data_IF_396030870789
#
_entry.id   IF_396030870789
#
_cell.length_a   1.000
_cell.length_b   1.000
_cell.length_c   1.000
_cell.angle_alpha   90.00
_cell.angle_beta   90.00
_cell.angle_gamma   90.00
#
_symmetry.space_group_name_H-M   'P 1'
#
loop_
_entity.id
_entity.type
_entity.pdbx_description
1 polymer ?
#
# COMPACT_ATOMS: atom_id res chain seq x y z
N UNK A 1 9.24 -58.24 8.40
CA UNK A 1 10.28 -57.66 8.61
C UNK A 1 10.26 -56.70 10.13
N UNK A 2 11.51 -57.06 10.47
CA UNK A 2 11.98 -55.94 11.86
C UNK A 2 11.88 -54.83 11.86
N UNK A 3 11.55 -53.82 12.20
CA UNK A 3 11.64 -52.70 12.40
C UNK A 3 11.94 -51.31 13.29
N UNK A 4 12.52 -50.70 12.84
CA UNK A 4 12.43 -49.15 14.40
C UNK A 4 12.49 -48.42 13.90
N UNK A 5 11.68 -47.80 13.28
CA UNK A 5 11.09 -46.53 12.23
C UNK A 5 10.54 -46.69 11.18
N UNK A 6 9.46 -45.52 10.84
CA UNK A 6 8.45 -45.85 9.68
C UNK A 6 9.60 -45.97 8.48
N UNK A 7 10.63 -45.49 8.66
CA UNK A 7 11.59 -45.15 7.58
C UNK A 7 12.11 -46.59 6.73
N UNK A 8 12.28 -47.51 7.83
CA UNK A 8 12.69 -49.16 7.57
C UNK A 8 11.54 -50.10 7.19
N UNK A 9 10.42 -49.42 6.32
CA UNK A 9 8.91 -50.19 6.05
C UNK A 9 8.67 -49.66 4.72
N UNK A 10 8.96 -50.89 3.48
CA UNK A 10 8.84 -50.83 2.27
C UNK A 10 6.93 -50.05 2.02
N UNK A 11 6.87 -49.15 0.79
CA UNK A 11 5.72 -48.83 0.59
C UNK A 11 4.33 -48.14 1.48
N UNK A 12 5.10 -47.48 2.43
CA UNK A 12 4.07 -46.08 2.96
C UNK A 12 3.74 -46.85 4.39
N UNK A 13 4.49 -48.24 4.45
CA UNK A 13 4.21 -49.16 5.85
C UNK A 13 4.55 -48.58 7.08
N UNK A 14 3.96 -48.38 8.39
CA UNK A 14 4.35 -48.00 9.45
C UNK A 14 4.67 -48.88 10.91
N UNK A 15 6.06 -48.26 10.93
CA UNK A 15 7.01 -49.62 11.46
C UNK A 15 5.87 -49.40 13.33
N UNK A 16 4.98 -50.29 14.01
CA UNK A 16 4.24 -50.62 14.80
C UNK A 16 4.66 -51.97 15.87
N UNK A 17 4.66 -51.83 16.98
CA UNK A 17 5.74 -52.50 17.94
C UNK A 17 6.84 -53.48 17.14
N UNK A 18 7.59 -53.34 16.18
CA UNK A 18 9.08 -53.45 16.02
C UNK A 18 8.60 -54.71 14.58
N UNK A 19 7.33 -54.61 13.88
CA UNK A 19 6.89 -54.95 12.51
C UNK A 19 5.88 -53.62 11.76
N UNK A 20 6.57 -53.73 10.30
CA UNK A 20 5.91 -53.14 9.70
C UNK A 20 4.45 -53.33 9.72
N UNK A 21 3.44 -52.68 9.78
CA UNK A 21 2.38 -52.67 9.98
C UNK A 21 1.56 -51.54 7.69
N UNK A 22 0.32 -52.23 7.68
CA UNK A 22 0.32 -50.99 6.52
C UNK A 22 0.05 -49.65 7.20
N UNK A 23 1.01 -48.89 6.88
CA UNK A 23 0.13 -47.34 7.22
C UNK A 23 -0.29 -46.66 5.91
N UNK A 24 -0.95 -45.47 6.12
CA UNK A 24 -1.23 -44.72 5.03
C UNK A 24 -0.58 -44.64 3.59
N UNK A 25 -1.23 -44.84 2.78
CA UNK A 25 -0.64 -44.99 1.03
C UNK A 25 -1.02 -42.93 0.30
N UNK A 26 0.16 -43.25 -0.67
CA UNK A 26 0.37 -41.90 -1.36
C UNK A 26 -0.91 -42.51 -2.23
N UNK A 27 -1.01 -41.14 -3.42
CA UNK A 27 -1.67 -40.94 -4.33
C UNK A 27 -1.38 -42.44 -5.71
N UNK A 28 -2.79 -42.79 -5.80
CA UNK A 28 -2.39 -44.02 -7.19
C UNK A 28 -2.45 -45.10 -6.62
N UNK A 29 -1.74 -45.17 -5.23
CA UNK A 29 -1.58 -46.64 -4.27
C UNK A 29 -3.07 -47.66 -4.37
N UNK A 30 -3.14 -48.82 -3.97
CA UNK A 30 -4.01 -50.07 -4.44
C UNK A 30 -4.41 -49.68 -2.84
N UNK A 31 -5.92 -49.02 -2.26
CA UNK A 31 -6.02 -49.56 -1.50
C UNK A 31 -7.47 -50.14 -0.87
N UNK A 32 -8.00 -50.52 0.47
CA UNK A 32 -9.37 -50.91 0.41
C UNK A 32 -10.26 -49.72 0.88
N UNK A 33 -9.85 -49.15 1.89
CA UNK A 33 -10.59 -48.29 2.72
C UNK A 33 -10.13 -46.98 2.53
N UNK A 34 -10.46 -45.86 2.86
CA UNK A 34 -10.13 -44.34 2.94
C UNK A 34 -8.97 -44.16 4.27
N UNK A 35 -9.18 -44.97 4.91
CA UNK A 35 -7.97 -44.90 6.13
C UNK A 35 -7.05 -45.54 5.84
N UNK A 36 -6.73 -45.93 4.49
CA UNK A 36 -5.65 -46.45 3.67
C UNK A 36 -4.48 -45.69 2.98
N UNK A 37 -5.34 -44.26 2.87
CA UNK A 37 -4.92 -43.54 2.13
C UNK A 37 -4.11 -41.88 3.03
N UNK A 38 -3.00 -41.43 2.59
CA UNK A 38 -2.35 -40.39 3.28
C UNK A 38 -2.81 -38.75 2.95
N UNK A 39 -2.59 -37.58 3.28
CA UNK A 39 -2.77 -36.76 3.49
C UNK A 39 -4.26 -35.80 2.64
N UNK A 40 -5.02 -36.38 3.10
CA UNK A 40 -6.37 -36.47 2.86
C UNK A 40 -7.23 -36.88 1.65
N UNK A 41 -6.31 -37.95 1.27
CA UNK A 41 -7.23 -39.01 -0.12
C UNK A 41 -7.80 -39.43 0.28
N UNK A 42 -8.81 -40.30 -0.09
CA UNK A 42 -10.20 -41.46 -0.44
C UNK A 42 -9.18 -42.57 -1.25
N UNK A 43 -10.25 -43.74 -0.89
CA UNK A 43 -9.86 -45.47 -1.53
C UNK A 43 -11.17 -45.33 -2.44
N UNK A 44 -10.28 -44.83 -3.68
CA UNK A 44 -11.53 -44.77 -5.26
C UNK A 44 -11.43 -45.61 -6.01
N UNK A 45 -11.93 -46.52 -6.05
CA UNK A 45 -11.95 -47.96 -7.43
C UNK A 45 -10.79 -48.72 -6.62
N UNK A 46 -10.36 -48.93 -5.65
CA UNK A 46 -9.34 -49.61 -4.99
C UNK A 46 -7.92 -48.80 -5.20
N UNK A 47 -7.89 -47.58 -5.30
CA UNK A 47 -7.00 -46.65 -5.37
C UNK A 47 -6.85 -45.40 -4.60
N UNK A 48 -5.84 -44.92 -4.11
CA UNK A 48 -5.94 -43.76 -3.41
C UNK A 48 -5.87 -42.92 -4.46
N UNK A 49 -6.95 -41.38 -3.77
CA UNK A 49 -7.12 -40.13 -4.89
C UNK A 49 -7.86 -38.99 -4.54
N UNK A 50 -7.75 -37.79 -4.53
CA UNK A 50 -8.85 -36.83 -4.05
C UNK A 50 -10.16 -37.28 -4.09
N UNK A 51 -10.66 -36.62 -3.08
CA UNK A 51 -11.63 -37.28 -2.57
C UNK A 51 -13.14 -36.64 -3.54
N UNK A 52 -13.43 -37.43 -4.73
CA UNK A 52 -15.31 -37.39 -5.42
C UNK A 52 -16.25 -37.20 -4.54
N UNK A 53 -16.68 -36.18 -4.73
CA UNK A 53 -17.86 -36.16 -4.75
C UNK A 53 -18.93 -37.30 -4.85
N UNK A 54 -19.81 -37.87 -4.50
CA UNK A 54 -20.36 -39.20 -4.84
C UNK A 54 -21.90 -38.55 -5.96
N UNK A 55 -21.64 -39.51 -7.20
CA UNK A 55 -22.52 -38.82 -8.27
C UNK A 55 -23.97 -39.40 -8.06
N UNK A 56 -25.07 -39.64 -8.68
CA UNK A 56 -26.72 -40.09 -8.60
C UNK A 56 -26.15 -41.28 -8.54
N UNK A 57 -27.03 -42.34 -7.49
CA UNK A 57 -27.00 -43.65 -7.44
C UNK A 57 -25.82 -44.07 -6.77
N UNK A 58 -24.95 -43.19 -6.36
CA UNK A 58 -23.97 -43.58 -5.29
C UNK A 58 -23.92 -44.19 -3.70
N UNK A 59 -23.86 -45.05 -3.58
CA UNK A 59 -23.79 -44.82 -1.61
C UNK A 59 -23.01 -43.46 -0.58
N UNK A 60 -23.65 -43.01 -0.10
CA UNK A 60 -22.62 -42.13 1.03
C UNK A 60 -22.90 -42.27 2.46
N UNK A 61 -22.35 -41.41 3.58
CA UNK A 61 -22.89 -41.68 4.69
C UNK A 61 -23.07 -40.31 5.75
N UNK A 62 -22.65 -39.16 5.20
CA UNK A 62 -23.55 -37.57 5.52
C UNK A 62 -23.44 -36.60 4.31
N UNK A 63 -24.38 -35.61 3.95
CA UNK A 63 -24.88 -34.31 3.03
C UNK A 63 -23.89 -33.75 2.06
N UNK A 64 -22.82 -33.67 2.69
CA UNK A 64 -21.63 -33.09 2.05
C UNK A 64 -20.73 -33.94 1.04
N UNK A 65 -21.23 -35.41 0.89
CA UNK A 65 -20.37 -36.61 0.10
C UNK A 65 -20.88 -36.78 -1.38
N UNK A 66 -22.00 -35.54 -1.38
CA UNK A 66 -22.71 -35.74 -3.47
C UNK A 66 -22.31 -34.54 -3.78
N UNK A 67 -22.00 -34.71 -5.51
CA UNK A 67 -22.01 -33.45 -5.92
C UNK A 67 -22.74 -32.58 -5.77
N UNK A 68 -22.61 -31.53 -6.25
CA UNK A 68 -23.53 -30.11 -6.11
C UNK A 68 -24.40 -30.75 -6.78
N UNK A 69 -26.07 -30.40 -6.79
CA UNK A 69 -27.10 -30.57 -7.19
C UNK A 69 -27.42 -31.91 -7.12
N UNK A 70 -26.98 -32.50 -6.12
CA UNK A 70 -27.48 -34.06 -5.46
C UNK A 70 -27.63 -34.13 -4.22
N UNK A 71 -29.07 -34.19 -3.59
CA UNK A 71 -28.88 -34.82 -2.28
C UNK A 71 -29.15 -36.25 -1.73
N UNK A 72 -28.78 -36.68 -0.85
CA UNK A 72 -28.94 -37.21 0.32
C UNK A 72 -30.11 -38.29 0.29
N UNK A 73 -30.67 -39.21 0.24
CA UNK A 73 -32.26 -39.57 0.16
C UNK A 73 -31.53 -41.12 1.32
N UNK A 74 -32.19 -40.77 2.44
CA UNK A 74 -32.31 -42.18 2.95
C UNK A 74 -32.86 -43.30 3.01
N UNK A 75 -32.09 -44.61 2.93
CA UNK A 75 -32.66 -45.73 2.42
C UNK A 75 -34.36 -46.25 3.46
N UNK A 76 -34.65 -46.84 2.36
CA UNK A 76 -36.26 -46.56 3.04
C UNK A 76 -36.78 -47.56 4.07
N UNK A 77 -35.56 -48.33 4.40
CA UNK A 77 -35.47 -50.21 4.93
C UNK A 77 -34.42 -49.66 6.43
N UNK A 78 -34.68 -48.77 6.57
CA UNK A 78 -34.08 -48.33 8.17
C UNK A 78 -33.22 -49.24 9.17
N UNK A 79 -32.50 -49.75 8.32
CA UNK A 79 -31.35 -50.79 8.60
C UNK A 79 -29.88 -50.36 8.39
N UNK A 80 -29.56 -49.34 7.08
CA UNK A 80 -28.80 -49.10 7.31
C UNK A 80 -28.46 -47.60 7.56
N UNK A 81 -27.22 -46.65 7.72
CA UNK A 81 -26.68 -45.61 7.80
C UNK A 81 -26.46 -44.83 6.50
N UNK A 82 -26.74 -45.66 5.73
CA UNK A 82 -25.76 -44.90 3.95
C UNK A 82 -27.52 -44.90 3.14
N UNK A 83 -27.47 -44.13 2.82
CA UNK A 83 -28.18 -43.54 1.36
C UNK A 83 -27.72 -43.49 0.13
N UNK A 84 -28.60 -43.04 -1.06
CA UNK A 84 -27.85 -42.75 -2.44
C UNK A 84 -28.32 -41.29 -2.27
N UNK A 85 -27.43 -41.09 -3.38
CA UNK A 85 -27.61 -39.21 -3.71
C UNK A 85 -28.70 -39.62 -4.92
N UNK A 86 -29.56 -38.86 -4.90
CA UNK A 86 -30.28 -38.40 -6.11
C UNK A 86 -31.26 -37.17 -6.08
N UNK A 87 -31.82 -36.83 -7.25
CA UNK A 87 -31.83 -35.56 -8.04
C UNK A 87 -33.25 -35.44 -7.81
N UNK A 88 -34.11 -34.60 -6.55
CA UNK A 88 -35.63 -35.16 -6.00
C UNK A 88 -35.67 -33.59 -6.12
N UNK A 89 -34.66 -32.54 -5.63
CA UNK A 89 -35.48 -31.29 -5.73
C UNK A 89 -35.53 -30.31 -6.86
N UNK A 90 -36.85 -29.83 -6.71
CA UNK A 90 -36.83 -28.51 -7.58
C UNK A 90 -36.60 -27.68 -7.34
N UNK A 91 -35.63 -26.93 -8.86
CA UNK A 91 -35.00 -25.86 -8.85
C UNK A 91 -35.52 -24.53 -9.14
N UNK A 92 -35.58 -23.24 -8.78
CA UNK A 92 -35.99 -22.34 -9.00
C UNK A 92 -37.42 -22.14 -10.05
N UNK A 93 -38.10 -21.78 -9.99
CA UNK A 93 -39.51 -21.73 -11.16
C UNK A 93 -39.50 -23.15 -11.66
N UNK A 94 -39.39 -23.86 -10.76
CA UNK A 94 -39.78 -25.90 -11.53
C UNK A 94 -40.85 -25.80 -10.25
N UNK A 95 -41.73 -26.90 -10.77
CA UNK A 95 -43.12 -27.44 -10.62
C UNK A 95 -42.79 -28.42 -9.32
N UNK A 96 -43.48 -28.11 -8.11
CA UNK A 96 -43.41 -28.25 -6.96
C UNK A 96 -44.84 -29.06 -6.49
N UNK A 97 -44.90 -30.59 -5.95
CA UNK A 97 -46.08 -31.09 -5.51
C UNK A 97 -45.72 -32.37 -4.91
N UNK A 98 -46.61 -32.54 -3.74
CA UNK A 98 -46.71 -33.84 -3.00
C UNK A 98 -44.95 -34.74 -2.16
N UNK A 99 -44.38 -33.59 -1.70
CA UNK A 99 -43.41 -34.42 -1.14
C UNK A 99 -41.66 -34.14 -2.20
N UNK A 100 -41.85 -33.54 -2.97
CA UNK A 100 -40.60 -32.93 -3.49
C UNK A 100 -40.27 -31.49 -3.15
N UNK A 101 -38.90 -31.29 -2.20
CA UNK A 101 -38.28 -30.53 -1.49
C UNK A 101 -37.79 -29.13 -2.62
N UNK A 102 -37.80 -28.02 -2.86
CA UNK A 102 -37.07 -27.31 -3.78
C UNK A 102 -35.67 -27.39 -3.31
N UNK A 103 -34.79 -27.26 -3.93
CA UNK A 103 -33.34 -27.00 -3.43
C UNK A 103 -32.54 -25.52 -2.61
N UNK A 104 -31.88 -25.74 -1.73
CA UNK A 104 -31.55 -24.26 -2.06
C UNK A 104 -32.24 -23.30 -0.84
N UNK A 105 -33.03 -23.71 -0.10
CA UNK A 105 -33.71 -23.17 0.84
C UNK A 105 -35.15 -22.40 0.13
N UNK A 106 -35.37 -22.67 -0.65
CA UNK A 106 -36.63 -22.87 -1.85
C UNK A 106 -37.82 -23.11 -0.93
N UNK A 107 -38.84 -22.60 -1.39
CA UNK A 107 -40.20 -23.28 -0.55
C UNK A 107 -40.99 -23.64 -1.86
N UNK A 108 -42.33 -24.09 -1.54
CA UNK A 108 -42.90 -24.30 -2.66
C UNK A 108 -44.03 -23.97 -2.27
N UNK A 109 -44.61 -22.87 -2.91
CA UNK A 109 -45.31 -21.82 -3.30
C UNK A 109 -46.33 -21.87 -4.60
N UNK A 110 -47.56 -21.93 -4.41
CA UNK A 110 -48.49 -22.16 -5.63
C UNK A 110 -48.17 -23.15 -6.49
N UNK A 111 -47.52 -24.48 -6.23
CA UNK A 111 -47.19 -25.47 -7.33
C UNK A 111 -45.39 -24.83 -7.82
N UNK A 112 -45.13 -24.05 -7.51
CA UNK A 112 -43.90 -23.69 -8.27
C UNK A 112 -42.60 -23.71 -6.50
N UNK A 113 -41.31 -23.93 -7.19
CA UNK A 113 -40.54 -23.63 -6.07
C UNK A 113 -39.79 -21.99 -6.11
N UNK A 114 -40.07 -20.76 -5.00
CA UNK A 114 -40.02 -20.11 -4.97
C UNK A 114 -39.36 -19.90 -3.76
N UNK A 115 -38.05 -18.16 -3.56
CA UNK A 115 -37.29 -18.14 -2.49
C UNK A 115 -38.50 -17.90 -1.13
N UNK A 116 -37.81 -18.29 -0.36
CA UNK A 116 -38.55 -18.07 1.41
C UNK A 116 -38.63 -16.78 1.51
N UNK A 117 -39.72 -15.83 1.34
CA UNK A 117 -39.87 -14.51 1.08
C UNK A 117 -41.22 -13.73 1.87
N UNK A 118 -41.39 -12.88 2.55
CA UNK A 118 -42.36 -12.72 3.12
C UNK A 118 -43.10 -11.57 2.53
N UNK A 119 -44.41 -11.89 2.77
CA UNK A 119 -45.98 -11.39 1.99
C UNK A 119 -45.85 -9.97 2.40
N UNK A 120 -46.36 -8.74 1.59
CA UNK A 120 -47.33 -7.48 2.25
C UNK A 120 -47.58 -8.02 3.64
N UNK A 121 -47.56 -7.05 5.04
CA UNK A 121 -47.91 -6.54 5.93
C UNK A 121 -47.05 -7.87 6.93
N UNK A 122 -46.58 -8.47 6.62
CA UNK A 122 -45.35 -9.44 7.10
C UNK A 122 -44.46 -9.15 7.56
N UNK A 123 -44.04 -9.86 9.23
CA UNK A 123 -42.85 -9.54 9.54
C UNK A 123 -41.47 -9.85 8.93
N UNK A 124 -40.38 -8.98 8.90
CA UNK A 124 -39.47 -9.47 8.12
C UNK A 124 -38.51 -8.92 9.11
N UNK A 125 -36.78 -9.49 8.75
CA UNK A 125 -35.72 -9.05 9.09
C UNK A 125 -34.65 -9.21 8.14
N UNK A 126 -33.36 -9.59 8.67
CA UNK A 126 -32.43 -9.91 7.32
C UNK A 126 -32.09 -11.48 7.30
N UNK A 127 -32.84 -12.36 7.90
CA UNK A 127 -32.98 -14.15 7.88
C UNK A 127 -34.45 -14.12 7.57
N UNK A 128 -34.96 -12.98 6.79
CA UNK A 128 -36.46 -13.39 6.31
C UNK A 128 -36.75 -12.02 5.04
N UNK A 129 -36.22 -11.93 4.07
CA UNK A 129 -36.79 -11.00 3.27
C UNK A 129 -37.88 -11.18 2.60
N UNK A 130 -37.98 -9.74 2.21
CA UNK A 130 -39.49 -9.42 1.26
C UNK A 130 -39.65 -9.89 0.05
N UNK A 131 -41.19 -10.15 -0.47
CA UNK A 131 -41.08 -10.76 -1.71
C UNK A 131 -40.32 -9.62 -2.90
N UNK A 132 -40.45 -9.53 -4.12
CA UNK A 132 -40.17 -9.14 -5.22
C UNK A 132 -41.26 -7.89 -4.96
N UNK A 133 -40.49 -6.78 -5.22
CA UNK A 133 -42.05 -5.45 -5.43
C UNK A 133 -42.06 -4.69 -3.62
N UNK A 134 -41.32 -5.46 -2.38
CA UNK A 134 -41.89 -5.15 -1.11
C UNK A 134 -40.24 -5.02 -0.32
N UNK A 135 -39.83 -4.15 0.22
CA UNK A 135 -39.36 -3.86 1.08
C UNK A 135 -39.76 -3.62 2.60
N UNK A 136 -38.56 -4.59 3.58
CA UNK A 136 -38.72 -4.28 4.93
C UNK A 136 -38.76 -2.54 5.60
N UNK A 137 -39.88 -2.46 5.40
CA UNK A 137 -39.88 -1.03 6.46
C UNK A 137 -40.38 -1.32 7.83
N UNK A 138 -39.77 -0.65 9.03
CA UNK A 138 -39.89 -0.54 10.58
C UNK A 138 -40.67 -2.06 10.67
N UNK A 139 -40.04 -3.53 9.78
CA UNK A 139 -39.46 -4.73 10.50
C UNK A 139 -41.36 -5.16 10.12
N UNK A 140 -41.74 -4.55 8.96
CA UNK A 140 -43.05 -5.26 7.85
C UNK A 140 -42.68 -5.12 6.06
N UNK A 141 -43.17 -6.08 5.79
CA UNK A 141 -42.93 -5.93 4.14
C UNK A 141 -44.48 -4.88 3.63
N UNK A 142 -43.65 -3.58 3.28
CA UNK A 142 -44.45 -2.86 2.70
C UNK A 142 -44.11 -2.70 1.06
N UNK A 143 -45.06 -2.12 0.02
CA UNK A 143 -44.92 -1.95 -1.25
C UNK A 143 -43.45 -0.77 -1.32
N UNK A 144 -43.52 -0.78 -2.45
CA UNK A 144 -42.46 0.20 -2.73
C UNK A 144 -42.70 0.21 -4.03
N UNK A 145 -41.82 1.75 -4.83
CA UNK A 145 -42.06 1.44 -6.29
C UNK A 145 -40.26 2.22 -6.47
N UNK A 146 -40.51 1.38 -8.07
CA UNK A 146 -39.46 1.10 -8.95
C UNK A 146 -38.88 2.82 -9.61
N UNK A 147 -37.84 2.88 -9.80
CA UNK A 147 -37.36 4.13 -10.85
C UNK A 147 -38.64 4.77 -11.92
N UNK A 148 -38.83 5.99 -11.95
CA UNK A 148 -39.86 7.00 -12.49
C UNK A 148 -41.82 6.67 -12.25
N UNK A 149 -41.70 5.57 -11.04
CA UNK A 149 -42.98 5.58 -10.55
C UNK A 149 -43.40 6.79 -9.83
N UNK A 150 -44.36 7.30 -9.62
CA UNK A 150 -44.94 7.58 -8.61
C UNK A 150 -44.98 7.94 -7.06
N UNK A 151 -44.28 8.36 -6.24
CA UNK A 151 -44.15 8.89 -4.89
C UNK A 151 -44.58 10.66 -4.13
N UNK A 152 -44.84 9.93 -3.21
CA UNK A 152 -45.15 11.07 -1.92
C UNK A 152 -43.72 11.49 -1.04
N UNK A 153 -43.14 10.57 -0.61
CA UNK A 153 -41.84 10.33 0.07
C UNK A 153 -40.87 9.14 -0.08
N UNK A 154 -39.49 9.72 0.73
CA UNK A 154 -38.72 8.29 -0.07
C UNK A 154 -38.70 7.22 -0.03
N UNK A 155 -39.49 6.55 1.19
CA UNK A 155 -40.33 5.77 1.62
C UNK A 155 -41.18 4.98 1.02
N UNK A 156 -41.72 5.97 0.13
CA UNK A 156 -42.04 4.89 -1.01
C UNK A 156 -41.68 4.16 -2.13
N UNK A 157 -40.69 4.43 -2.53
CA UNK A 157 -39.26 3.97 -3.05
C UNK A 157 -38.61 3.11 -2.57
N UNK A 158 -38.43 1.75 -3.90
CA UNK A 158 -37.44 0.28 -3.47
C UNK A 158 -35.78 1.37 -3.10
N UNK A 159 -35.11 0.45 -1.85
CA UNK A 159 -34.29 0.44 -1.62
C UNK A 159 -33.81 1.86 -1.06
N UNK A 160 -32.46 2.56 -2.13
CA UNK A 160 -32.23 3.93 -1.68
C UNK A 160 -32.22 5.35 -2.40
N UNK A 161 -33.59 4.66 -3.19
CA UNK A 161 -34.18 5.63 -4.29
C UNK A 161 -34.73 6.97 -3.40
N UNK A 162 -34.91 8.60 -3.92
CA UNK A 162 -35.28 9.01 -3.15
C UNK A 162 -36.60 9.71 -3.94
N UNK A 163 -37.53 10.08 -3.71
CA UNK A 163 -38.72 10.80 -4.32
C UNK A 163 -38.06 12.41 -4.73
N UNK A 164 -38.32 12.53 -6.33
CA UNK A 164 -37.68 13.51 -6.95
C UNK A 164 -38.82 13.73 -7.90
N UNK A 165 -39.16 15.12 -7.28
CA UNK A 165 -40.50 15.10 -8.43
C UNK A 165 -41.55 14.63 -8.66
N UNK A 166 -41.84 14.05 -6.99
CA UNK A 166 -43.11 12.86 -7.11
C UNK A 166 -42.89 11.38 -8.25
N UNK A 167 -41.70 11.29 -8.09
CA UNK A 167 -40.87 10.00 -9.03
C UNK A 167 -39.40 9.50 -8.23
N UNK A 168 -39.63 8.18 -8.10
CA UNK A 168 -38.91 7.76 -7.30
C UNK A 168 -37.21 7.84 -8.86
N UNK A 169 -36.79 8.51 -8.39
CA UNK A 169 -35.38 8.46 -8.68
C UNK A 169 -33.52 8.06 -8.01
N UNK A 170 -33.04 7.53 -8.79
CA UNK A 170 -31.03 7.27 -8.12
C UNK A 170 -30.87 8.90 -7.82
N UNK A 171 -29.67 9.05 -6.85
CA UNK A 171 -29.09 9.76 -6.02
C UNK A 171 -27.97 10.60 -6.63
N UNK A 172 -27.71 11.58 -6.77
CA UNK A 172 -26.86 12.42 -6.94
C UNK A 172 -25.01 11.98 -6.68
N UNK A 173 -23.91 12.41 -7.37
CA UNK A 173 -22.60 12.24 -7.15
C UNK A 173 -22.56 12.81 -6.03
N UNK A 174 -21.89 12.33 -4.61
CA UNK A 174 -21.82 12.57 -3.08
C UNK A 174 -22.98 13.07 -2.39
N UNK A 175 -24.41 11.77 -2.53
CA UNK A 175 -24.92 11.49 -1.89
C UNK A 175 -24.88 10.15 -1.14
N UNK A 176 -25.22 9.91 -0.04
CA UNK A 176 -25.33 9.01 0.18
C UNK A 176 -25.75 7.33 -0.04
N UNK A 177 -25.46 5.94 0.41
CA UNK A 177 -26.14 5.15 -0.73
C UNK A 177 -25.61 3.66 0.66
N UNK A 178 -26.20 2.78 0.05
CA UNK A 178 -26.30 1.46 0.53
C UNK A 178 -25.76 0.22 -0.47
N UNK A 179 -26.20 0.94 -1.50
CA UNK A 179 -26.10 -0.23 -3.05
C UNK A 179 -25.74 0.32 -3.51
N UNK A 180 -24.87 -0.32 -4.91
CA UNK A 180 -24.54 0.51 -6.15
C UNK A 180 -25.69 1.02 -6.66
N UNK A 181 -26.85 0.53 -7.06
CA UNK A 181 -27.80 1.27 -7.81
C UNK A 181 -28.59 2.32 -7.25
N UNK A 182 -28.10 2.77 -6.14
CA UNK A 182 -28.71 3.66 -5.84
C UNK A 182 -28.31 4.99 -6.34
N UNK A 183 -27.27 4.90 -7.04
CA UNK A 183 -26.50 5.86 -7.46
C UNK A 183 -26.83 6.38 -8.79
N UNK A 184 -26.96 7.51 -9.93
CA UNK A 184 -27.68 7.64 -11.22
C UNK A 184 -26.60 7.40 -12.00
N UNK A 185 -24.82 7.74 -11.53
CA UNK A 185 -23.84 8.16 -12.10
C UNK A 185 -22.95 7.01 -11.00
N UNK A 186 -22.37 5.86 -11.74
CA UNK A 186 -20.79 5.18 -10.73
C UNK A 186 -21.90 3.95 -9.87
N UNK A 187 -21.26 4.16 -8.71
CA UNK A 187 -21.64 3.22 -7.68
C UNK A 187 -21.46 3.73 -6.09
N UNK A 188 -21.65 3.21 -5.78
CA UNK A 188 -21.58 3.25 -3.76
C UNK A 188 -20.64 3.25 -3.33
N UNK A 189 -19.51 3.92 -2.79
CA UNK A 189 -18.50 3.85 -2.37
C UNK A 189 -17.97 4.00 -1.18
N UNK A 190 -17.75 3.29 -0.06
CA UNK A 190 -17.44 4.00 1.90
C UNK A 190 -19.23 4.91 1.53
N UNK A 191 -20.01 4.13 1.37
CA UNK A 191 -21.41 4.80 1.35
C UNK A 191 -22.14 5.96 0.87
N UNK A 192 -21.27 6.12 0.09
CA UNK A 192 -21.12 7.36 -1.25
C UNK A 192 -21.48 7.38 -2.45
N UNK A 193 -22.30 8.18 -2.88
CA UNK A 193 -22.29 7.89 -4.40
C UNK A 193 -20.72 8.40 -5.70
N UNK A 194 -20.69 7.50 -6.41
CA UNK A 194 -19.43 8.21 -7.16
C UNK A 194 -18.86 7.42 -8.67
N UNK A 195 -18.20 7.66 -9.10
CA UNK A 195 -17.65 7.02 -10.17
C UNK A 195 -16.71 5.55 -9.47
N UNK A 196 -16.75 4.88 -10.52
CA UNK A 196 -15.61 3.94 -10.84
C UNK A 196 -14.11 3.87 -11.01
N UNK A 197 -13.21 3.37 -9.92
CA UNK A 197 -12.08 3.13 -10.01
C UNK A 197 -11.65 2.04 -10.84
N UNK A 198 -9.74 2.12 -10.43
CA UNK A 198 -9.37 0.57 -11.73
C UNK A 198 -10.58 -0.26 -11.70
N UNK A 199 -10.95 -1.31 -12.53
CA UNK A 199 -11.10 -3.02 -12.61
C UNK A 199 -12.42 -2.76 -12.16
N UNK A 200 -13.45 -1.89 -11.87
CA UNK A 200 -14.66 -1.65 -11.87
C UNK A 200 -15.34 -1.83 -13.23
N UNK A 201 -16.37 -2.64 -12.94
CA UNK A 201 -17.19 -2.83 -14.15
C UNK A 201 -17.91 -1.48 -14.30
N UNK A 202 -18.00 -1.45 -15.66
CA UNK A 202 -18.17 -0.01 -16.63
C UNK A 202 -18.94 -0.49 -17.40
N UNK A 203 -20.19 -0.14 -18.19
CA UNK A 203 -21.12 -0.04 -19.16
C UNK A 203 -20.57 1.09 -20.38
N UNK A 204 -20.69 2.40 -20.24
CA UNK A 204 -20.35 3.33 -20.34
C UNK A 204 -18.84 4.29 -20.28
N UNK A 205 -17.73 4.74 -20.46
CA UNK A 205 -16.68 5.59 -20.31
C UNK A 205 -17.07 6.45 -18.98
N UNK A 206 -18.18 7.30 -18.91
CA UNK A 206 -18.55 8.19 -18.03
C UNK A 206 -19.17 7.56 -16.52
N UNK A 207 -18.76 5.97 -16.58
CA UNK A 207 -18.65 5.30 -15.62
C UNK A 207 -17.80 5.08 -14.76
N UNK A 208 -16.62 5.98 -15.39
CA UNK A 208 -15.20 5.22 -14.69
C UNK A 208 -15.23 7.25 -14.66
N UNK A 209 -14.10 7.09 -13.14
CA UNK A 209 -13.35 8.55 -12.41
C UNK A 209 -12.93 9.17 -13.82
N UNK A 210 -12.60 10.51 -13.76
CA UNK A 210 -11.68 11.16 -14.43
C UNK A 210 -9.81 10.46 -14.36
N UNK A 211 -9.67 10.32 -15.65
CA UNK A 211 -8.25 9.67 -15.48
C UNK A 211 -8.37 8.46 -15.95
N UNK A 212 -9.92 7.60 -16.55
CA UNK A 212 -10.25 6.41 -16.37
C UNK A 212 -10.66 6.51 -17.49
N UNK A 213 -10.69 5.02 -18.68
CA UNK A 213 -11.10 4.88 -19.53
C UNK A 213 -12.14 3.44 -20.11
N UNK A 214 -13.14 3.18 -20.17
CA UNK A 214 -13.73 1.89 -20.50
C UNK A 214 -13.07 1.19 -21.70
N UNK A 215 -11.94 0.10 -20.86
CA UNK A 215 -11.92 -1.04 -21.85
C UNK A 215 -12.44 -2.21 -21.56
N UNK A 216 -12.78 -3.31 -22.46
CA UNK A 216 -13.30 -4.78 -21.97
C UNK A 216 -14.47 -4.34 -21.05
N UNK A 217 -15.33 -3.68 -20.38
CA UNK A 217 -16.19 -3.51 -19.82
C UNK A 217 -15.85 -3.24 -18.30
N UNK A 218 -14.10 -2.71 -18.46
CA UNK A 218 -14.12 -2.57 -16.88
C UNK A 218 -12.94 -1.29 -16.52
N UNK A 219 -12.70 -0.48 -15.74
CA UNK A 219 -12.44 0.82 -16.02
C UNK A 219 -11.20 1.02 -15.70
N UNK A 220 -10.15 0.92 -17.25
CA UNK A 220 -8.40 0.61 -17.01
C UNK A 220 -8.08 2.77 -16.93
N UNK A 221 -6.88 2.53 -17.11
CA UNK A 221 -6.33 4.01 -17.13
C UNK A 221 -6.37 4.28 -18.35
N UNK A 222 -6.83 5.77 -18.48
CA UNK A 222 -7.01 6.36 -19.99
C UNK A 222 -5.26 6.05 -20.45
N UNK A 223 -4.87 6.77 -19.45
CA UNK A 223 -2.90 6.42 -19.76
C UNK A 223 -2.71 6.13 -18.41
N UNK A 224 -1.03 5.26 -18.48
CA UNK A 224 -0.46 5.20 -17.54
C UNK A 224 -0.46 6.15 -16.01
N UNK A 225 0.10 5.40 -15.07
CA UNK A 225 -0.56 6.56 -13.98
C UNK A 225 0.44 7.37 -13.64
N UNK A 226 0.72 8.50 -13.08
CA UNK A 226 1.90 9.62 -12.46
C UNK A 226 2.47 8.86 -11.43
N UNK A 227 3.71 9.95 -11.06
CA UNK A 227 4.32 9.18 -9.77
C UNK A 227 3.46 9.90 -8.52
N UNK A 228 3.38 9.00 -7.49
CA UNK A 228 2.34 8.84 -6.55
C UNK A 228 0.96 8.18 -6.13
N UNK A 229 1.29 7.32 -7.52
CA UNK A 229 -0.38 6.80 -7.36
C UNK A 229 0.11 5.71 -6.79
N UNK A 230 -1.14 4.95 -6.52
CA UNK A 230 -0.93 3.62 -6.03
C UNK A 230 -1.19 2.07 -7.80
N UNK A 231 0.12 1.78 -7.57
CA UNK A 231 0.42 0.48 -8.62
C UNK A 231 0.26 -0.76 -7.75
N UNK A 232 -0.04 -1.80 -8.91
CA UNK A 232 -0.23 -3.19 -8.97
C UNK A 232 1.47 -3.77 -9.69
N UNK A 233 1.50 -3.06 -10.93
CA UNK A 233 2.72 -3.53 -11.95
C UNK A 233 3.27 -2.13 -12.42
N UNK A 234 4.47 -2.42 -12.72
CA UNK A 234 5.55 -0.87 -13.81
C UNK A 234 4.59 -0.47 -14.55
N UNK A 235 3.78 -1.66 -15.45
CA UNK A 235 3.09 -0.68 -16.56
C UNK A 235 2.02 0.19 -16.37
N UNK A 236 1.52 -0.22 -15.38
CA UNK A 236 0.82 0.72 -14.45
C UNK A 236 1.22 2.65 -14.13
N UNK A 237 2.46 2.33 -14.24
CA UNK A 237 2.66 3.58 -14.03
C UNK A 237 3.61 4.82 -15.58
N UNK A 238 4.02 6.06 -15.54
CA UNK A 238 4.41 6.45 -16.91
C UNK A 238 5.55 6.80 -16.76
N UNK A 239 6.40 6.70 -15.29
CA UNK A 239 7.95 6.07 -15.36
C UNK A 239 8.15 4.89 -15.56
N UNK A 240 7.10 4.10 -15.81
CA UNK A 240 7.67 2.37 -15.81
C UNK A 240 8.18 1.90 -14.48
N UNK A 241 8.16 1.87 -13.17
CA UNK A 241 8.23 2.15 -12.25
C UNK A 241 6.97 1.90 -11.07
N UNK A 242 6.58 0.51 -10.68
CA UNK A 242 5.67 0.64 -9.63
C UNK A 242 6.45 0.29 -8.38
N UNK A 243 6.95 0.80 -7.20
CA UNK A 243 8.38 0.71 -6.06
C UNK A 243 7.03 1.28 -4.34
N UNK A 244 7.27 0.26 -3.93
CA UNK A 244 6.38 0.50 -2.46
C UNK A 244 5.14 0.51 -2.69
N UNK A 245 4.54 0.01 -3.93
CA UNK A 245 3.13 0.08 -4.53
C UNK A 245 2.52 1.36 -4.88
N UNK A 246 3.53 2.35 -5.14
CA UNK A 246 3.19 3.73 -6.11
C UNK A 246 3.88 3.62 -6.68
N UNK A 247 4.06 4.60 -7.68
CA UNK A 247 3.91 4.87 -9.17
C UNK A 247 5.41 6.07 -8.51
N UNK A 248 6.79 5.98 -9.77
CA UNK A 248 7.42 6.74 -9.10
C UNK A 248 8.19 6.70 -11.08
N UNK A 249 9.38 7.65 -11.45
CA UNK A 249 9.93 7.94 -11.92
C UNK A 249 11.40 7.40 -11.75
N UNK A 250 11.69 6.57 -12.58
CA UNK A 250 13.14 5.74 -13.45
C UNK A 250 13.87 6.76 -13.23
N UNK A 251 15.50 6.19 -13.11
CA UNK A 251 16.67 7.07 -13.51
C UNK A 251 15.90 7.64 -15.21
N UNK A 252 16.57 9.05 -15.50
CA UNK A 252 16.48 9.65 -16.72
C UNK A 252 14.99 10.30 -17.22
N UNK A 253 14.03 9.67 -16.56
CA UNK A 253 12.66 10.03 -16.75
C UNK A 253 12.35 11.67 -15.99
N UNK A 254 11.34 12.56 -17.08
CA UNK A 254 11.04 13.40 -16.48
C UNK A 254 10.14 13.58 -14.99
N UNK A 255 11.03 14.45 -14.46
CA UNK A 255 10.00 15.12 -12.99
C UNK A 255 10.04 16.40 -13.08
N UNK A 256 9.15 16.58 -12.12
CA UNK A 256 8.93 17.89 -11.40
C UNK A 256 9.38 18.35 -9.69
N UNK A 257 9.25 17.38 -9.26
CA UNK A 257 10.09 17.31 -8.06
C UNK A 257 10.71 16.15 -7.80
N UNK A 258 11.71 16.14 -6.44
CA UNK A 258 12.15 15.29 -5.88
C UNK A 258 11.09 13.55 -5.48
N UNK A 259 9.94 13.79 -5.43
CA UNK A 259 9.21 13.11 -4.85
C UNK A 259 8.31 12.25 -6.34
N UNK A 260 8.56 12.71 -7.26
CA UNK A 260 8.50 12.27 -8.47
C UNK A 260 9.28 10.99 -8.94
N UNK A 261 10.17 11.06 -8.22
CA UNK A 261 11.70 10.00 -8.81
C UNK A 261 11.54 8.83 -7.34
N UNK A 262 12.00 7.62 -8.31
CA UNK A 262 12.20 6.40 -7.29
C UNK A 262 13.08 6.87 -6.20
N UNK A 263 13.10 6.14 -5.26
CA UNK A 263 13.83 5.89 -3.96
C UNK A 263 15.21 5.78 -3.92
N UNK A 264 15.86 6.87 -3.63
CA UNK A 264 17.03 6.94 -3.54
C UNK A 264 17.93 8.09 -5.00
N UNK A 265 16.95 8.26 -5.95
CA UNK A 265 16.85 9.53 -6.96
C UNK A 265 16.80 10.86 -6.62
N UNK A 266 16.51 11.56 -7.44
CA UNK A 266 16.61 13.36 -7.21
C UNK A 266 16.37 13.79 -8.31
N UNK A 267 15.23 14.68 -8.60
CA UNK A 267 14.92 15.50 -9.84
C UNK A 267 15.52 16.45 -10.53
N UNK A 268 16.16 16.23 -11.53
CA UNK A 268 17.40 17.29 -11.94
C UNK A 268 16.10 17.79 -13.48
N UNK A 269 16.09 18.84 -13.25
CA UNK A 269 15.30 19.42 -14.29
C UNK A 269 15.60 19.47 -15.89
N UNK A 270 16.68 19.07 -16.12
CA UNK A 270 17.33 18.89 -17.15
C UNK A 270 17.56 17.21 -18.08
N UNK A 271 18.09 16.33 -16.70
CA UNK A 271 18.31 15.15 -16.94
C UNK A 271 16.98 14.05 -16.29
N UNK A 272 15.95 14.64 -15.81
CA UNK A 272 15.16 13.74 -15.05
C UNK A 272 15.47 13.24 -13.87
N UNK A 273 15.02 12.23 -13.23
CA UNK A 273 15.70 11.57 -12.09
C UNK A 273 16.83 10.93 -12.43
N UNK A 274 17.53 11.47 -11.41
CA UNK A 274 19.17 10.54 -11.38
C UNK A 274 19.85 10.60 -9.97
N UNK A 275 20.29 10.17 -9.52
CA UNK A 275 21.58 10.64 -8.69
C UNK A 275 21.70 11.79 -8.31
N UNK A 276 21.86 11.78 -6.93
CA UNK A 276 22.09 13.27 -6.93
C UNK A 276 23.89 13.71 -7.50
N UNK A 277 23.92 14.97 -7.46
CA UNK A 277 25.24 15.35 -8.16
C UNK A 277 25.67 15.20 -7.12
N UNK A 278 27.50 15.14 -6.87
CA UNK A 278 27.99 15.17 -5.93
C UNK A 278 28.71 16.42 -6.18
N UNK A 279 29.68 17.32 -5.40
CA UNK A 279 30.30 17.81 -5.32
C UNK A 279 30.98 18.74 -6.47
N UNK A 280 30.68 20.25 -7.20
CA UNK A 280 31.27 20.16 -8.81
C UNK A 280 30.11 20.17 -9.50
N UNK A 281 29.59 19.04 -9.65
CA UNK A 281 28.58 18.95 -10.47
C UNK A 281 27.32 19.70 -10.63
N UNK A 282 27.20 20.28 -11.95
CA UNK A 282 25.89 21.29 -12.11
C UNK A 282 24.51 21.61 -11.79
N UNK A 283 24.14 22.43 -10.53
CA UNK A 283 22.81 22.55 -9.80
C UNK A 283 21.55 23.66 -10.30
N UNK A 284 20.96 23.61 -10.09
CA UNK A 284 20.02 24.67 -10.49
C UNK A 284 19.21 24.92 -8.60
N UNK A 285 18.94 24.36 -7.92
CA UNK A 285 18.53 23.63 -6.72
C UNK A 285 19.22 22.76 -5.22
N UNK A 286 19.29 23.28 -4.96
CA UNK A 286 20.13 22.69 -2.95
C UNK A 286 19.79 21.06 -3.12
N UNK A 287 18.85 20.68 -3.65
CA UNK A 287 18.44 19.22 -3.18
C UNK A 287 19.23 18.32 -4.56
N UNK A 288 19.49 19.06 -5.46
CA UNK A 288 19.85 18.22 -6.67
C UNK A 288 21.16 17.31 -6.27
N UNK A 289 21.82 18.06 -5.04
CA UNK A 289 23.40 17.94 -4.42
C UNK A 289 23.24 16.73 -3.19
N UNK A 290 24.14 15.72 -3.22
CA UNK A 290 24.19 14.63 -2.19
C UNK A 290 24.59 15.09 -1.12
N UNK A 291 25.37 16.55 -0.91
CA UNK A 291 25.69 17.00 0.04
C UNK A 291 25.83 18.60 -0.26
N UNK A 292 25.79 19.19 0.81
CA UNK A 292 26.07 21.04 0.74
C UNK A 292 24.56 21.49 0.19
N UNK A 293 25.02 22.42 -0.74
CA UNK A 293 24.09 23.14 -1.35
C UNK A 293 24.53 23.55 -2.58
N UNK A 294 23.50 24.13 -3.35
CA UNK A 294 23.28 24.64 -4.65
C UNK A 294 24.18 25.77 -4.83
N UNK A 295 25.20 25.87 -5.42
CA UNK A 295 26.32 27.61 -5.24
C UNK A 295 26.76 28.23 -6.59
N UNK A 296 26.44 29.18 -7.11
CA UNK A 296 26.63 29.19 -8.34
C UNK A 296 26.50 28.79 -9.73
N UNK A 297 25.28 27.72 -9.61
CA UNK A 297 25.43 26.93 -10.49
C UNK A 297 25.97 25.65 -10.45
N UNK A 298 26.49 25.25 -8.81
CA UNK A 298 27.19 23.90 -8.92
C UNK A 298 27.05 23.52 -7.06
N UNK A 299 26.69 22.07 -7.32
CA UNK A 299 27.09 21.48 -5.63
C UNK A 299 28.57 22.25 -5.22
N UNK A 300 28.23 22.08 -4.05
CA UNK A 300 29.10 23.19 -3.23
C UNK A 300 29.54 22.07 -1.63
N UNK A 301 30.51 22.17 -1.18
CA UNK A 301 31.19 21.56 -0.29
C UNK A 301 31.28 22.30 0.82
N UNK A 302 30.24 21.65 2.03
CA UNK A 302 30.44 22.52 3.15
C UNK A 302 31.59 22.62 4.18
N UNK A 303 31.76 23.40 5.48
CA UNK A 303 32.75 23.31 6.75
C UNK A 303 34.00 21.53 6.41
N UNK A 304 35.16 21.53 6.00
CA UNK A 304 35.62 20.46 5.90
C UNK A 304 35.28 19.43 4.61
N UNK A 305 34.30 19.97 3.70
CA UNK A 305 34.42 19.06 2.85
C UNK A 305 35.88 19.27 1.96
N UNK A 306 36.38 18.14 1.13
CA UNK A 306 37.17 18.26 0.17
C UNK A 306 36.95 19.09 -1.15
N UNK A 307 37.74 19.73 -1.29
CA UNK A 307 37.63 20.92 -2.45
C UNK A 307 39.35 21.09 -3.04
N UNK A 308 38.69 21.43 -4.42
CA UNK A 308 39.71 21.89 -5.72
C UNK A 308 39.17 22.79 -6.78
N UNK A 309 39.97 23.04 -7.62
CA UNK A 309 39.35 23.83 -8.65
C UNK A 309 38.03 23.01 -9.36
N UNK A 310 37.53 22.03 -9.09
CA UNK A 310 36.32 21.10 -9.87
C UNK A 310 35.49 21.47 -8.73
N UNK A 311 35.49 20.79 -7.41
CA UNK A 311 34.95 21.17 -6.35
C UNK A 311 35.40 22.21 -5.36
N UNK A 312 34.31 23.26 -5.44
CA UNK A 312 34.00 24.57 -4.88
C UNK A 312 33.32 24.76 -3.51
N UNK A 313 33.85 25.26 -2.63
CA UNK A 313 33.43 25.28 -1.50
C UNK A 313 31.75 26.47 -1.33
N UNK A 314 31.24 25.89 -0.57
CA UNK A 314 29.65 26.75 -0.65
C UNK A 314 30.10 28.14 -0.06
N UNK A 315 29.01 29.42 -0.08
CA UNK A 315 29.13 30.69 0.36
C UNK A 315 29.89 30.63 1.60
N UNK A 316 30.91 31.47 1.68
CA UNK A 316 31.60 32.25 2.69
C UNK A 316 32.69 30.83 3.33
N UNK A 317 33.01 30.06 2.81
CA UNK A 317 33.63 29.02 2.66
C UNK A 317 34.66 29.17 1.50
N UNK A 318 36.24 28.86 1.68
CA UNK A 318 37.28 28.92 1.09
C UNK A 318 38.57 27.21 1.13
N UNK A 319 38.92 27.38 -0.18
CA UNK A 319 39.29 26.35 0.09
C UNK A 319 41.04 26.19 0.61
N UNK A 320 41.05 25.63 1.44
CA UNK A 320 42.60 25.68 2.31
C UNK A 320 43.80 25.17 2.09
N UNK A 321 44.69 25.68 2.40
CA UNK A 321 45.66 24.29 1.04
C UNK A 321 45.87 23.02 1.53
N UNK A 322 45.12 22.67 2.63
CA UNK A 322 45.26 21.49 2.95
C UNK A 322 43.94 20.69 2.01
N UNK A 323 43.15 21.31 1.40
CA UNK A 323 42.63 21.01 -0.08
C UNK A 323 41.22 20.70 0.88
N UNK A 324 40.59 21.41 1.26
CA UNK A 324 39.36 21.26 2.63
C UNK A 324 38.73 22.45 2.79
N UNK A 325 37.56 22.87 2.58
CA UNK A 325 36.12 24.11 2.93
C UNK A 325 36.63 24.11 4.27
N UNK A 326 37.33 25.41 4.31
CA UNK A 326 37.62 26.41 5.63
C UNK A 326 36.91 27.83 5.73
N UNK A 327 36.73 28.36 6.50
CA UNK A 327 36.69 29.78 7.44
C UNK A 327 37.50 30.53 7.27
N UNK A 328 37.60 31.79 7.01
CA UNK A 328 38.59 32.68 7.51
C UNK A 328 38.08 33.34 8.77
N UNK A 329 36.72 34.14 8.65
CA UNK A 329 35.80 34.81 9.59
C UNK A 329 34.18 33.79 9.15
N UNK A 330 34.34 33.47 10.63
CA UNK A 330 32.62 32.82 10.98
C UNK A 330 32.45 31.73 11.74
N UNK A 331 31.93 31.12 12.04
CA UNK A 331 31.74 29.86 13.58
C UNK A 331 32.49 28.96 13.16
N UNK A 332 32.95 27.98 14.19
CA UNK A 332 33.81 27.08 14.25
C UNK A 332 32.99 26.02 15.10
N UNK A 333 33.52 24.81 15.29
CA UNK A 333 33.17 24.15 16.37
C UNK A 333 34.49 23.72 16.67
N UNK A 334 35.81 23.55 15.98
CA UNK A 334 37.04 23.10 16.09
C UNK A 334 38.25 23.65 15.05
N UNK A 335 39.61 23.42 15.46
CA UNK A 335 40.16 24.27 14.69
C UNK A 335 40.54 24.06 13.21
N UNK A 336 39.90 23.14 12.36
CA UNK A 336 40.06 22.43 11.64
C UNK A 336 39.14 23.09 10.78
N UNK A 337 38.16 23.48 11.39
CA UNK A 337 36.93 24.26 10.27
C UNK A 337 38.02 25.89 9.77
N UNK A 338 38.34 26.12 10.28
CA UNK A 338 39.27 27.27 10.13
C UNK A 338 40.33 27.43 8.86
N UNK A 339 40.69 28.32 7.97
CA UNK A 339 42.03 28.40 7.13
C UNK A 339 42.96 28.18 8.10
N UNK A 340 44.23 27.89 6.92
CA UNK A 340 45.24 27.81 7.41
C UNK A 340 46.02 29.40 7.90
N UNK A 341 46.40 29.70 9.42
CA UNK A 341 46.67 30.76 9.80
C UNK A 341 45.57 30.88 10.97
N UNK A 342 44.56 30.79 11.32
CA UNK A 342 43.52 30.48 12.17
C UNK A 342 42.90 29.71 13.14
N UNK A 343 42.63 30.22 13.77
CA UNK A 343 42.55 29.17 15.57
C UNK A 343 40.76 29.38 15.29
N UNK A 344 40.33 28.44 15.97
CA UNK A 344 38.79 28.54 16.53
C UNK A 344 38.81 28.93 17.91
N UNK A 345 38.73 29.73 18.07
CA UNK A 345 38.20 30.65 19.37
C UNK A 345 36.58 31.06 19.85
N UNK A 346 36.21 30.51 20.88
CA UNK A 346 35.01 31.02 21.22
C UNK A 346 34.13 31.03 20.37
N UNK A 347 34.39 29.92 19.24
CA UNK A 347 33.41 29.20 18.73
C UNK A 347 33.65 30.34 16.86
N UNK A 348 34.27 31.02 16.65
CA UNK A 348 34.97 31.71 15.51
C UNK A 348 36.47 31.43 15.61
N UNK A 349 36.09 31.39 14.12
CA UNK A 349 37.68 31.59 13.51
C UNK A 349 38.23 32.62 13.15
N UNK A 350 39.58 33.24 14.29
CA UNK A 350 40.43 34.25 14.21
C UNK A 350 41.71 34.02 14.01
N UNK A 351 42.78 35.28 13.90
CA UNK A 351 44.13 35.14 14.05
C UNK A 351 44.73 34.60 14.99
N UNK A 352 45.82 34.64 15.24
CA UNK A 352 46.50 34.61 16.44
C UNK A 352 47.08 36.05 17.15
N UNK A 353 47.07 36.16 17.84
CA UNK A 353 47.79 38.23 18.84
C UNK A 353 48.56 38.75 18.43
N UNK A 354 48.85 39.37 17.42
CA UNK A 354 49.69 40.18 17.10
C UNK A 354 49.31 40.10 15.15
N UNK A 355 48.69 38.70 14.63
CA UNK A 355 48.95 38.19 13.81
C UNK A 355 47.80 39.36 12.63
N UNK A 356 48.13 39.34 11.48
CA UNK A 356 47.47 39.97 10.11
C UNK A 356 45.95 39.70 10.04
N UNK A 357 45.19 41.24 10.30
CA UNK A 357 43.94 41.09 9.94
C UNK A 357 43.12 41.98 9.01
N UNK A 358 42.05 41.58 8.36
CA UNK A 358 41.22 42.67 6.97
C UNK A 358 40.29 43.38 8.15
N UNK A 359 39.58 42.67 9.29
CA UNK A 359 38.61 43.61 10.54
C UNK A 359 38.80 43.26 11.63
N UNK A 360 37.88 43.72 13.13
CA UNK A 360 37.88 43.38 14.24
C UNK A 360 37.57 42.09 14.10
N UNK A 361 36.66 41.69 12.86
CA UNK A 361 36.16 40.23 13.71
C UNK A 361 37.11 39.43 13.46
N UNK A 362 38.37 39.57 12.56
CA UNK A 362 39.18 38.77 12.38
C UNK A 362 40.30 37.95 13.50
N UNK A 363 39.86 39.21 14.64
CA UNK A 363 40.65 38.94 15.87
C UNK A 363 40.15 38.28 17.23
N UNK A 364 40.61 37.88 17.79
CA UNK A 364 40.07 37.09 19.51
C UNK A 364 40.18 37.74 20.59
N UNK A 365 38.70 37.96 20.66
CA UNK A 365 38.19 39.03 22.35
C UNK A 365 38.83 38.97 22.98
N UNK A 366 39.87 40.03 23.94
CA UNK A 366 39.46 41.11 23.52
C UNK A 366 39.89 42.42 22.12
N UNK A 367 40.88 41.67 21.61
CA UNK A 367 41.83 42.68 20.89
C UNK A 367 40.83 43.17 19.16
N UNK A 368 41.63 44.15 18.64
CA UNK A 368 40.52 44.53 17.42
C UNK A 368 41.63 44.69 16.46
N UNK A 369 41.49 45.11 15.17
CA UNK A 369 42.52 45.20 13.84
C UNK A 369 42.93 46.54 13.99
N UNK A 370 44.02 46.46 14.32
CA UNK A 370 44.47 47.72 14.54
C UNK A 370 45.77 48.21 13.29
N UNK A 371 45.90 49.20 12.47
CA UNK A 371 46.63 48.61 11.14
C UNK A 371 47.42 47.45 10.46
N UNK A 372 46.10 46.83 10.67
CA UNK A 372 46.27 45.48 10.03
C UNK A 372 46.69 44.00 10.69
N UNK A 373 47.09 44.73 12.03
CA UNK A 373 47.20 43.86 12.85
C UNK A 373 46.25 43.53 14.58
N UNK A 374 46.41 42.58 14.70
CA UNK A 374 45.45 42.40 15.98
C UNK A 374 46.33 42.47 17.30
N UNK A 375 45.34 42.97 18.20
CA UNK A 375 46.44 44.05 18.94
C UNK A 375 45.55 44.67 20.21
N UNK A 376 45.75 45.11 21.04
CA UNK A 376 45.13 46.25 22.06
C UNK A 376 45.86 47.53 22.09
N UNK A 377 45.32 48.64 22.60
CA UNK A 377 45.83 50.00 22.45
C UNK A 377 46.54 50.21 24.09
N UNK A 378 46.44 51.00 24.66
CA UNK A 378 47.41 50.97 25.71
C UNK A 378 46.54 50.81 27.10
N UNK A 379 47.17 50.78 28.18
CA UNK A 379 46.69 50.10 29.20
C UNK A 379 45.61 48.99 29.21
N UNK A 380 45.29 48.27 28.05
CA UNK A 380 44.86 47.28 28.34
C UNK A 380 45.87 46.14 28.91
N UNK A 381 44.77 45.03 29.51
CA UNK A 381 45.42 44.06 30.10
C UNK A 381 46.33 43.06 29.07
N UNK A 382 47.71 42.42 29.53
CA UNK A 382 48.15 41.74 28.71
C UNK A 382 48.98 40.52 29.72
N UNK A 383 49.09 39.64 28.47
CA UNK A 383 50.24 38.64 29.23
C UNK A 383 51.14 38.36 28.48
N UNK A 384 51.06 38.86 27.11
CA UNK A 384 52.27 38.75 25.67
C UNK A 384 52.20 40.03 25.23
N UNK A 385 53.78 40.28 24.88
CA UNK A 385 54.25 41.00 24.16
C UNK A 385 53.38 41.45 22.45
N UNK A 386 52.93 40.24 22.28
CA UNK A 386 52.39 40.09 21.09
C UNK A 386 50.77 40.57 20.89
N UNK A 387 49.68 40.59 22.26
CA UNK A 387 48.77 41.45 22.40
C UNK A 387 49.22 42.78 22.72
N UNK A 388 49.75 43.44 22.15
CA UNK A 388 50.04 45.38 22.24
C UNK A 388 50.40 45.65 21.36
N UNK A 389 49.72 46.63 21.00
CA UNK A 389 50.05 47.12 19.22
C UNK A 389 50.91 47.50 19.53
N UNK A 390 51.82 48.23 20.60
CA UNK A 390 53.06 48.19 21.10
C UNK A 390 54.47 47.51 20.98
N UNK A 391 53.83 46.58 21.01
CA UNK A 391 54.95 45.16 20.81
C UNK A 391 55.44 45.03 22.72
N UNK A 392 55.12 45.66 23.40
CA UNK A 392 55.66 45.44 24.44
C UNK A 392 53.93 45.18 25.74
N UNK A 393 54.23 44.16 26.70
CA UNK A 393 53.53 44.19 27.75
C UNK A 393 54.34 44.40 28.68
N UNK A 394 54.20 45.17 29.42
CA UNK A 394 55.16 45.44 30.74
C UNK A 394 54.01 45.91 32.15
N UNK A 395 54.55 44.62 33.13
CA UNK A 395 53.62 44.44 34.77
C UNK A 395 52.02 44.23 33.85
N UNK A 396 51.88 43.59 33.01
CA UNK A 396 50.48 42.61 32.66
C UNK A 396 49.61 43.83 31.91
N UNK A 397 50.44 45.23 31.20
CA UNK A 397 49.57 46.28 30.95
C UNK A 397 50.41 46.46 29.26
N UNK A 398 49.69 47.08 28.35
CA UNK A 398 50.12 47.36 26.99
C UNK A 398 50.41 48.76 27.18
N UNK A 399 51.65 49.02 26.79
CA UNK A 399 52.73 50.36 26.76
C UNK A 399 52.73 51.18 26.22
#
# INVERSE_FOLDING_TARGET
MACHTDAACCSGARCESGACQPGCRAADAACARDGDCCDGLACEAGRCGEPRCNRADEPYSDDGACCEGLTCLPSSDGSSSFGTCSSSCAARGESCSGGAACCNGLVCNSATCVQACREREQGCSDEAPCCAGLECAEGSCRACADVGFSCSAAGDCCGALDCVDERCACKAPGESCARPDDCCTGGCFDGTCGCRQTGGACQRAEDCCDGWARRNGTCEPDACFRSGHVCAVASDCCGGVCADEACCAAEGEDCSDNDDCCSGLVCHRETGCGACGAIGTSCLLGDECCDGACYLGQCCGGAQAACDAARPCCYGLECGASGRCCSRSGACDEGADCCDGFECKGGSCVVAPGGPCDGSFDCPAPMSCISGRCCQDRLTACTLDTQCCSGRCHLNECQ
#
